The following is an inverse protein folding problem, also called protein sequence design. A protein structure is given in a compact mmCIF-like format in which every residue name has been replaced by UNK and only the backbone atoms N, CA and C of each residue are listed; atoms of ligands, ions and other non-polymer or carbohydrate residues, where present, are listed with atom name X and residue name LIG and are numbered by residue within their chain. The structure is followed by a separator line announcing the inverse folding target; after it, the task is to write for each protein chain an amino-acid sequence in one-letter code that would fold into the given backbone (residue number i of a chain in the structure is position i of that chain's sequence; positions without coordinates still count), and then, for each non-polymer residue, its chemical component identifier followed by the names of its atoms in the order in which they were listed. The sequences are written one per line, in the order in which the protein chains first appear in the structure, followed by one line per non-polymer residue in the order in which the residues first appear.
data_IF_458913416519
#
_entry.id   IF_458913416519
#
_cell.length_a   1.000
_cell.length_b   1.000
_cell.length_c   1.000
_cell.angle_alpha   90.00
_cell.angle_beta   90.00
_cell.angle_gamma   90.00
#
_symmetry.space_group_name_H-M   'P 1'
#
loop_
_entity.id
_entity.type
_entity.pdbx_description
1 polymer ?
#
# COMPACT_ATOMS: atom_id res chain seq x y z
N UNK A 1 31.00 -14.95 25.95
CA UNK A 1 31.18 -14.47 24.91
C UNK A 1 29.92 -14.35 23.84
N UNK A 2 29.28 -13.01 24.12
CA UNK A 2 28.05 -13.20 23.00
C UNK A 2 28.69 -12.03 21.95
N UNK A 3 28.33 -12.57 20.67
CA UNK A 3 28.58 -12.20 19.19
C UNK A 3 27.50 -11.13 18.86
N UNK A 4 27.44 -9.90 19.29
CA UNK A 4 26.50 -8.91 18.91
C UNK A 4 26.82 -8.98 17.22
N UNK A 5 25.83 -9.80 16.55
CA UNK A 5 25.45 -9.10 15.30
C UNK A 5 24.55 -8.13 15.36
N UNK A 6 25.36 -6.93 15.14
CA UNK A 6 24.68 -5.59 14.53
C UNK A 6 24.01 -5.27 13.35
N UNK A 7 23.30 -6.08 13.17
CA UNK A 7 23.16 -5.30 11.75
C UNK A 7 22.21 -3.88 11.87
N UNK A 8 22.74 -2.41 11.83
CA UNK A 8 22.16 -1.05 11.76
C UNK A 8 21.32 -1.29 10.63
N UNK A 9 20.71 -0.59 10.50
CA UNK A 9 20.04 -0.09 9.31
C UNK A 9 21.27 0.60 9.16
N UNK A 10 22.46 0.73 7.92
CA UNK A 10 23.10 1.14 7.27
C UNK A 10 22.13 1.75 6.34
N UNK A 11 21.82 3.51 6.57
CA UNK A 11 21.54 4.09 5.21
C UNK A 11 22.73 3.47 4.40
N UNK A 12 22.65 3.40 3.05
CA UNK A 12 23.15 2.59 1.85
C UNK A 12 24.55 3.20 1.89
N UNK A 13 25.67 3.42 2.49
CA UNK A 13 26.90 3.60 2.91
C UNK A 13 27.79 3.12 1.63
N UNK A 14 27.56 3.95 0.63
CA UNK A 14 28.15 4.24 -0.92
C UNK A 14 26.96 4.23 -2.20
N UNK A 15 26.45 5.03 -2.88
CA UNK A 15 26.82 5.39 -3.85
C UNK A 15 24.72 5.71 -4.08
N UNK A 16 23.92 5.26 -3.39
CA UNK A 16 22.06 5.54 -3.28
C UNK A 16 22.35 7.05 -3.21
N UNK A 17 21.66 7.50 -4.36
CA UNK A 17 21.30 8.71 -4.20
C UNK A 17 19.19 7.88 -3.78
N UNK A 18 19.08 7.94 -2.61
CA UNK A 18 17.58 8.17 -2.34
C UNK A 18 17.04 9.26 -2.56
N UNK A 19 16.11 9.10 -3.29
CA UNK A 19 15.11 10.55 -3.32
C UNK A 19 15.13 11.55 -2.20
N UNK A 20 15.29 12.67 -2.11
CA UNK A 20 15.55 13.37 -1.03
C UNK A 20 13.95 13.63 -0.36
N UNK A 21 12.79 13.37 -1.01
CA UNK A 21 11.91 13.32 -0.13
C UNK A 21 11.65 12.50 0.28
N UNK A 22 11.80 10.58 -0.20
CA UNK A 22 11.51 9.92 0.19
C UNK A 22 12.34 10.00 1.89
N UNK A 23 13.62 10.24 1.80
CA UNK A 23 14.44 10.35 2.85
C UNK A 23 13.59 11.11 4.05
N UNK A 24 13.45 12.23 3.94
CA UNK A 24 12.70 13.64 4.28
C UNK A 24 11.38 12.56 4.80
N UNK A 25 10.22 12.14 3.93
CA UNK A 25 9.28 11.46 4.49
C UNK A 25 9.38 10.04 5.30
N UNK A 26 11.04 9.43 5.67
CA UNK A 26 10.82 8.27 6.01
C UNK A 26 11.10 8.77 7.70
N UNK A 27 12.12 9.76 7.54
CA UNK A 27 12.59 10.63 8.66
C UNK A 27 11.15 10.83 9.84
N UNK A 28 10.17 11.33 8.79
CA UNK A 28 8.56 11.98 9.08
C UNK A 28 7.64 10.76 9.56
N UNK A 29 7.61 9.81 8.97
CA UNK A 29 6.45 8.43 9.06
C UNK A 29 7.23 7.64 9.93
N UNK A 30 8.07 8.25 11.07
CA UNK A 30 8.96 7.74 12.48
C UNK A 30 7.98 7.79 13.65
N UNK A 31 7.37 8.51 13.90
CA UNK A 31 6.62 8.63 15.13
C UNK A 31 5.42 7.90 14.88
N UNK A 32 4.91 8.07 13.64
CA UNK A 32 3.65 7.32 13.41
C UNK A 32 4.25 5.39 13.29
N UNK A 33 4.75 5.02 13.01
CA UNK A 33 5.39 3.58 12.38
C UNK A 33 5.29 3.42 14.48
N UNK A 34 6.45 4.45 15.12
CA UNK A 34 6.85 3.96 16.34
C UNK A 34 5.59 4.14 17.23
N UNK A 35 4.09 4.62 17.13
CA UNK A 35 2.95 4.53 17.68
C UNK A 35 2.09 3.01 16.84
N UNK A 36 2.28 3.14 15.63
CA UNK A 36 1.95 1.40 15.17
C UNK A 36 2.89 0.03 16.10
N UNK A 37 3.62 0.31 15.94
CA UNK A 37 4.83 -0.71 16.98
C UNK A 37 3.85 -1.06 18.20
N UNK A 38 3.62 0.26 19.14
CA UNK A 38 3.32 -0.05 20.51
C UNK A 38 1.27 -0.45 20.48
N UNK A 39 1.19 0.22 19.74
CA UNK A 39 -0.41 -0.09 19.44
C UNK A 39 -0.84 -0.38 18.27
N UNK A 40 -0.64 -1.98 18.04
CA UNK A 40 -0.86 -2.17 16.58
C UNK A 40 -2.22 -1.75 15.73
N UNK A 41 -3.27 -2.00 16.92
CA UNK A 41 -4.96 -2.03 16.68
C UNK A 41 -5.41 -0.91 16.65
N UNK A 42 -4.56 -0.32 16.86
CA UNK A 42 -4.74 1.69 16.63
C UNK A 42 -4.73 2.24 15.62
N UNK A 43 -4.22 1.26 14.57
CA UNK A 43 -3.77 1.84 13.32
C UNK A 43 -4.56 2.87 12.41
N UNK A 44 -5.75 2.61 12.48
CA UNK A 44 -6.63 3.68 11.15
C UNK A 44 -6.61 4.81 12.20
N UNK A 45 -6.47 5.12 13.53
CA UNK A 45 -6.66 6.33 14.17
C UNK A 45 -5.20 6.65 13.87
N UNK A 46 -4.03 5.91 14.32
CA UNK A 46 -2.81 6.66 13.77
C UNK A 46 -2.47 7.26 12.28
N UNK A 47 -3.25 5.90 10.96
CA UNK A 47 -3.19 7.05 10.23
C UNK A 47 -4.19 8.21 9.80
N UNK A 48 -5.35 8.48 10.55
CA UNK A 48 -6.31 9.35 10.45
C UNK A 48 -5.67 10.87 11.38
N UNK A 49 -4.32 10.64 12.20
CA UNK A 49 -3.12 11.62 12.72
C UNK A 49 -2.66 11.84 11.96
N UNK A 50 -2.03 11.30 10.86
CA UNK A 50 -1.08 11.13 9.84
C UNK A 50 -1.77 11.96 8.55
N UNK A 51 -2.58 11.83 8.38
CA UNK A 51 -3.19 12.64 7.12
C UNK A 51 -3.46 13.52 7.89
N UNK A 52 -3.79 14.04 8.49
CA UNK A 52 -3.78 15.48 9.44
C UNK A 52 -2.62 16.13 9.31
N UNK A 53 -1.53 15.63 9.55
CA UNK A 53 -0.32 16.18 9.21
C UNK A 53 -0.32 16.75 7.61
N UNK A 54 0.08 17.95 7.86
CA UNK A 54 -0.14 18.93 5.97
C UNK A 54 1.67 18.20 5.15
N UNK A 55 2.52 18.24 6.41
CA UNK A 55 3.83 18.48 5.72
C UNK A 55 3.77 16.50 5.56
N UNK A 56 3.50 15.68 6.11
CA UNK A 56 3.79 14.63 5.55
C UNK A 56 2.84 14.18 4.51
N UNK A 57 1.61 14.64 4.70
CA UNK A 57 0.91 14.99 3.43
C UNK A 57 1.60 15.38 2.05
N UNK A 58 2.65 16.44 2.09
CA UNK A 58 3.19 16.61 0.52
C UNK A 58 4.04 15.80 0.27
N UNK A 59 5.22 15.44 1.37
CA UNK A 59 6.22 14.80 1.53
C UNK A 59 5.64 13.06 1.15
N UNK A 60 4.52 12.86 0.98
CA UNK A 60 3.84 11.65 0.41
C UNK A 60 3.62 11.76 -1.25
N UNK A 61 3.20 12.73 -1.11
CA UNK A 61 3.06 13.25 -2.99
C UNK A 61 4.63 13.08 -3.62
N UNK A 62 5.41 14.38 -2.94
CA UNK A 62 6.47 14.13 -3.04
C UNK A 62 7.18 13.36 -3.81
N UNK A 63 7.49 12.13 -2.97
CA UNK A 63 7.74 11.36 -2.73
C UNK A 63 7.63 10.02 -3.61
N UNK A 64 6.57 10.21 -3.61
CA UNK A 64 5.32 9.47 -4.84
C UNK A 64 6.32 9.22 -6.15
N UNK A 65 5.93 10.65 -6.35
CA UNK A 65 6.51 11.43 -7.54
C UNK A 65 7.66 11.05 -8.08
N UNK A 66 8.67 11.36 -7.08
CA UNK A 66 10.06 10.61 -7.13
C UNK A 66 10.27 9.35 -6.93
N UNK A 67 9.27 8.39 -6.34
CA UNK A 67 9.44 6.77 -6.54
C UNK A 67 8.94 6.25 -8.10
N UNK A 68 8.26 6.88 -8.68
CA UNK A 68 7.98 7.08 -10.42
C UNK A 68 9.21 6.78 -10.81
N UNK A 69 10.00 7.76 -10.59
CA UNK A 69 11.08 7.86 -11.63
C UNK A 69 12.41 7.02 -11.19
N UNK A 70 12.19 5.94 -10.03
CA UNK A 70 13.28 5.17 -9.64
C UNK A 70 13.94 3.99 -10.34
N UNK A 71 15.33 4.40 -11.08
CA UNK A 71 15.77 3.50 -11.69
C UNK A 71 15.67 2.01 -11.67
N UNK A 72 15.41 1.24 -12.66
CA UNK A 72 15.03 -0.25 -12.49
C UNK A 72 15.96 -1.14 -11.52
N UNK A 73 16.98 -0.82 -11.56
CA UNK A 73 17.94 -1.75 -10.73
C UNK A 73 17.96 -1.32 -9.36
N UNK A 74 17.97 -0.02 -8.61
CA UNK A 74 17.21 0.46 -7.64
C UNK A 74 15.81 -0.08 -7.19
N UNK A 75 14.62 -0.37 -8.19
CA UNK A 75 13.65 -1.42 -8.14
C UNK A 75 13.96 -2.77 -7.56
N UNK A 76 14.92 -3.08 -8.42
CA UNK A 76 15.17 -4.84 -8.23
C UNK A 76 15.77 -5.18 -6.75
N UNK A 77 16.49 -4.28 -6.61
CA UNK A 77 17.50 -4.27 -5.24
C UNK A 77 16.64 -4.36 -4.05
N UNK A 78 15.32 -2.77 -4.18
CA UNK A 78 14.41 -2.81 -3.13
C UNK A 78 13.58 -4.35 -2.88
N UNK A 79 13.47 -5.08 -3.93
CA UNK A 79 12.47 -6.14 -4.03
C UNK A 79 13.52 -7.77 -3.81
N UNK A 80 14.84 -7.42 -3.72
CA UNK A 80 15.64 -8.57 -3.25
C UNK A 80 15.83 -8.37 -2.18
N UNK A 81 16.12 -7.07 -1.44
CA UNK A 81 16.05 -6.98 0.28
C UNK A 81 14.59 -7.16 0.61
N UNK A 82 13.43 -7.04 0.27
CA UNK A 82 11.94 -7.35 1.06
C UNK A 82 12.29 -9.24 1.02
N UNK A 83 12.63 -9.68 -0.46
CA UNK A 83 12.00 -10.83 -0.31
C UNK A 83 13.37 -11.90 1.13
N UNK A 84 14.79 -11.30 1.13
CA UNK A 84 15.12 -11.92 2.44
C UNK A 84 14.42 -11.79 3.36
N UNK A 85 14.02 -10.14 3.62
CA UNK A 85 13.45 -9.79 4.99
C UNK A 85 11.85 -10.69 4.87
N UNK A 86 11.61 -10.95 4.09
CA UNK A 86 10.55 -11.92 4.12
C UNK A 86 10.88 -13.59 4.30
N UNK A 87 12.01 -13.68 3.98
CA UNK A 87 12.56 -15.10 4.16
C UNK A 87 12.99 -15.36 5.72
N UNK A 88 13.55 -13.99 6.42
CA UNK A 88 13.84 -13.98 7.60
C UNK A 88 12.65 -14.14 8.48
N UNK A 89 11.77 -13.16 8.45
CA UNK A 89 10.89 -13.87 9.23
C UNK A 89 9.89 -14.92 9.18
N UNK A 90 10.00 -15.97 7.88
CA UNK A 90 9.54 -17.11 8.02
C UNK A 90 10.25 -18.35 8.86
N UNK A 91 11.73 -17.71 8.61
CA UNK A 91 12.95 -18.70 9.28
C UNK A 91 12.26 -18.45 11.11
N UNK A 92 11.46 -17.70 11.58
CA UNK A 92 11.04 -17.93 12.90
C UNK A 92 9.34 -18.53 13.06
N UNK A 93 8.93 -18.28 12.18
CA UNK A 93 8.04 -19.24 12.09
C UNK A 93 6.56 -17.92 11.98
N UNK A 94 7.01 -17.07 11.26
CA UNK A 94 5.99 -15.60 10.95
C UNK A 94 6.07 -15.99 9.70
N UNK A 95 4.57 -16.19 8.91
CA UNK A 95 4.34 -15.96 7.40
C UNK A 95 3.82 -14.88 7.09
N UNK A 96 4.18 -14.24 6.30
CA UNK A 96 3.97 -12.83 5.42
C UNK A 96 3.92 -12.57 3.75
N UNK A 97 4.41 -13.56 3.32
CA UNK A 97 4.62 -13.63 1.88
C UNK A 97 3.49 -13.37 0.98
N UNK A 98 2.13 -13.23 1.41
CA UNK A 98 1.02 -13.57 0.93
C UNK A 98 0.94 -11.67 0.38
N UNK A 99 0.75 -11.33 1.89
CA UNK A 99 0.56 -9.90 2.45
C UNK A 99 1.55 -9.23 1.42
N UNK A 100 2.27 -9.12 1.94
CA UNK A 100 3.59 -8.66 0.94
C UNK A 100 3.48 -8.38 -0.43
N UNK A 101 3.12 -9.45 -1.13
CA UNK A 101 2.98 -9.59 -2.43
C UNK A 101 2.56 -9.15 -2.70
N UNK A 102 0.47 -8.75 -2.35
CA UNK A 102 -0.20 -7.87 -2.08
C UNK A 102 -0.19 -6.06 -2.02
N UNK A 103 1.08 -6.10 -1.49
CA UNK A 103 0.96 -4.61 -1.36
C UNK A 103 1.97 -4.31 -2.58
N UNK A 104 2.38 -4.73 -2.84
CA UNK A 104 3.50 -4.80 -3.89
C UNK A 104 2.71 -4.73 -5.31
N UNK A 105 1.71 -6.01 -5.54
CA UNK A 105 0.97 -5.87 -6.82
C UNK A 105 0.24 -4.95 -6.74
N UNK A 106 -0.22 -4.15 -5.69
CA UNK A 106 -0.77 -2.83 -5.75
C UNK A 106 -0.30 -1.78 -6.34
N UNK A 107 0.99 -1.46 -5.63
CA UNK A 107 2.11 -0.35 -6.27
C UNK A 107 2.12 -0.84 -7.11
N UNK A 108 2.97 -1.64 -7.77
CA UNK A 108 3.51 -2.27 -8.88
C UNK A 108 2.07 -2.05 -9.91
N UNK A 109 0.73 -2.18 -9.90
CA UNK A 109 -0.21 -2.04 -10.76
C UNK A 109 -0.44 -0.28 -10.76
N UNK A 110 -0.49 -0.08 -9.99
CA UNK A 110 -0.35 1.66 -9.64
C UNK A 110 0.57 2.40 -10.70
N UNK A 111 1.82 2.19 -10.42
CA UNK A 111 2.70 2.31 -11.32
C UNK A 111 2.71 2.04 -13.10
N UNK A 112 2.32 0.89 -13.36
CA UNK A 112 1.88 0.66 -14.54
C UNK A 112 0.80 1.57 -15.15
N UNK A 113 -0.01 1.38 -14.27
CA UNK A 113 -1.16 2.22 -14.67
C UNK A 113 -0.65 3.80 -15.05
N UNK A 114 0.04 4.39 -14.25
CA UNK A 114 0.47 5.64 -14.64
C UNK A 114 1.88 5.88 -15.53
N UNK A 115 2.37 5.03 -15.67
CA UNK A 115 2.95 4.89 -17.03
C UNK A 115 2.29 4.49 -18.49
N UNK A 116 1.54 3.41 -18.77
CA UNK A 116 1.38 2.89 -19.47
C UNK A 116 -0.28 3.55 -20.21
N UNK A 117 -1.12 3.65 -19.28
CA UNK A 117 -2.41 4.44 -19.06
C UNK A 117 -3.02 5.66 -18.42
N UNK A 118 -1.92 6.70 -18.14
CA UNK A 118 -1.96 7.66 -17.18
C UNK A 118 -2.66 8.74 -17.23
N UNK A 119 -3.75 9.01 -18.77
CA UNK A 119 -4.77 9.66 -18.25
C UNK A 119 -5.99 9.40 -18.34
N UNK A 120 -6.11 7.75 -18.64
CA UNK A 120 -7.59 6.95 -18.14
C UNK A 120 -7.28 6.97 -17.08
N UNK A 121 -6.20 6.63 -16.52
CA UNK A 121 -6.11 5.90 -14.94
C UNK A 121 -6.32 7.31 -14.09
N UNK A 122 -5.72 8.88 -14.09
CA UNK A 122 -6.04 9.52 -13.54
C UNK A 122 -7.62 10.50 -13.88
N UNK A 123 -7.93 9.87 -14.53
CA UNK A 123 -9.55 10.16 -14.82
C UNK A 123 -10.47 9.22 -13.77
N UNK A 124 -10.40 7.73 -13.93
CA UNK A 124 -11.00 6.76 -13.13
C UNK A 124 -10.52 7.27 -11.39
N UNK A 125 -9.44 7.34 -10.98
CA UNK A 125 -8.98 7.96 -9.48
C UNK A 125 -10.05 9.30 -9.50
N UNK A 126 -9.71 10.46 -10.28
CA UNK A 126 -10.86 11.47 -9.85
C UNK A 126 -12.30 11.36 -9.98
N UNK A 127 -12.57 10.26 -10.77
CA UNK A 127 -14.35 9.76 -10.74
C UNK A 127 -14.32 9.23 -9.67
N UNK A 128 -13.62 8.44 -8.56
CA UNK A 128 -13.93 7.52 -7.60
C UNK A 128 -13.92 7.88 -6.72
N UNK A 129 -12.69 9.21 -6.80
CA UNK A 129 -12.96 10.33 -5.26
C UNK A 129 -14.35 11.13 -5.53
N UNK A 130 -14.77 11.69 -6.45
CA UNK A 130 -15.70 12.65 -6.69
C UNK A 130 -17.29 11.90 -6.55
N UNK A 131 -17.34 10.73 -7.00
CA UNK A 131 -18.64 9.92 -7.06
C UNK A 131 -18.38 9.01 -5.90
N UNK A 132 -17.78 8.03 -5.44
CA UNK A 132 -17.37 7.40 -4.33
C UNK A 132 -16.73 8.01 -2.93
N UNK A 133 -16.91 9.08 -2.10
CA UNK A 133 -15.96 9.81 -1.47
C UNK A 133 -15.91 8.96 -0.14
N UNK A 134 -16.50 8.13 0.21
CA UNK A 134 -16.77 7.14 1.45
C UNK A 134 -15.29 6.17 1.40
N UNK A 135 -15.63 5.49 -0.19
CA UNK A 135 -14.90 4.35 -0.40
C UNK A 135 -13.21 4.96 -0.94
N UNK A 136 -13.60 5.92 -1.46
CA UNK A 136 -11.69 6.65 -1.27
C UNK A 136 -11.45 7.03 -0.46
N UNK A 137 -12.04 7.27 0.83
CA UNK A 137 -11.84 7.43 2.25
C UNK A 137 -10.98 6.40 2.60
N UNK A 138 -11.48 5.34 2.47
CA UNK A 138 -11.48 4.00 3.00
C UNK A 138 -10.23 3.52 2.60
N UNK A 139 -10.15 3.14 1.09
CA UNK A 139 -9.27 3.08 -0.09
C UNK A 139 -7.72 3.35 0.31
N UNK A 140 -7.89 5.31 1.19
CA UNK A 140 -6.55 5.46 1.83
C UNK A 140 -6.08 5.32 2.80
N UNK A 141 -7.30 5.39 3.64
CA UNK A 141 -6.90 4.68 5.11
C UNK A 141 -6.33 3.02 5.01
N UNK A 142 -7.05 2.47 4.47
CA UNK A 142 -6.47 0.89 3.84
C UNK A 142 -5.01 1.04 3.54
N UNK A 143 -4.55 1.48 2.25
CA UNK A 143 -3.31 1.96 2.22
C UNK A 143 -2.03 2.19 2.73
N UNK A 144 -2.64 3.23 3.63
CA UNK A 144 -1.55 4.05 4.37
C UNK A 144 -1.67 3.00 5.95
N UNK A 145 -2.86 2.24 6.11
CA UNK A 145 -2.77 1.39 7.07
C UNK A 145 -1.94 0.12 7.01
N UNK A 146 -1.36 -0.45 5.32
CA UNK A 146 -0.80 -1.56 5.20
C UNK A 146 0.58 -0.95 5.26
N UNK A 147 0.49 -0.07 4.57
CA UNK A 147 2.24 1.07 4.58
C UNK A 147 2.74 1.34 5.76
N UNK A 148 2.26 1.72 7.12
CA UNK A 148 2.79 2.13 7.98
C UNK A 148 2.86 0.42 9.13
N UNK A 149 2.28 -0.36 9.08
CA UNK A 149 2.30 -1.82 9.45
C UNK A 149 3.34 -2.63 8.90
N UNK A 150 3.45 -2.22 7.55
CA UNK A 150 4.57 -3.28 6.44
C UNK A 150 5.76 -2.25 7.68
N UNK A 151 5.95 -0.96 7.32
CA UNK A 151 7.00 -0.25 8.18
C UNK A 151 7.56 -0.74 9.42
N UNK A 152 6.33 -0.91 10.11
CA UNK A 152 6.48 -1.18 11.44
C UNK A 152 7.08 -2.57 11.56
N UNK A 153 6.72 -3.56 10.56
CA UNK A 153 7.29 -5.16 10.73
C UNK A 153 8.97 -5.25 10.68
N UNK A 154 9.40 -3.86 9.87
CA UNK A 154 10.56 -4.31 9.38
C UNK A 154 11.18 -3.19 10.13
N UNK A 155 10.92 -3.05 11.37
CA UNK A 155 11.63 -1.66 12.70
C UNK A 155 11.38 -2.88 13.87
N UNK A 156 10.69 -3.50 14.09
CA UNK A 156 10.28 -4.44 15.49
C UNK A 156 11.08 -5.97 15.36
N UNK A 157 11.70 -6.30 16.35
CA UNK A 157 12.03 -7.03 16.83
C UNK A 157 11.46 -8.34 18.04
N UNK A 158 10.29 -7.97 18.85
CA UNK A 158 9.55 -8.83 19.19
C UNK A 158 8.65 -9.37 18.23
N UNK A 159 8.91 -10.59 18.68
CA UNK A 159 8.52 -11.84 17.88
C UNK A 159 6.81 -11.70 18.08
N UNK A 160 6.17 -11.50 19.49
CA UNK A 160 4.85 -10.92 19.67
C UNK A 160 4.50 -10.31 19.03
N UNK A 161 5.32 -8.82 18.88
CA UNK A 161 4.60 -7.64 18.35
C UNK A 161 4.52 -7.90 16.75
N UNK A 162 5.75 -8.64 16.48
CA UNK A 162 6.02 -8.60 14.61
C UNK A 162 4.44 -9.76 14.17
N UNK A 163 4.30 -10.96 15.07
CA UNK A 163 3.07 -11.68 15.05
C UNK A 163 1.41 -10.80 14.96
N UNK A 164 1.30 -9.95 15.98
CA UNK A 164 0.46 -9.19 15.87
C UNK A 164 0.03 -8.89 14.86
N UNK A 165 1.28 -7.21 14.21
CA UNK A 165 1.51 -6.79 13.27
C UNK A 165 1.42 -7.67 12.01
N UNK A 166 1.84 -8.59 11.71
CA UNK A 166 1.76 -9.02 10.48
C UNK A 166 0.14 -9.75 10.32
N UNK A 167 -0.42 -10.14 11.41
CA UNK A 167 -1.66 -10.41 11.48
C UNK A 167 -2.80 -9.13 10.87
N UNK A 168 -2.51 -7.89 11.41
CA UNK A 168 -3.37 -6.80 11.10
C UNK A 168 -2.99 -6.67 9.61
N UNK A 169 -1.97 -6.53 9.85
CA UNK A 169 -1.17 -6.23 8.21
C UNK A 169 -2.29 -7.42 6.68
N UNK A 170 -1.90 -8.09 7.04
CA UNK A 170 -2.51 -9.34 6.32
C UNK A 170 -3.98 -8.94 5.79
N UNK A 171 -5.09 -8.50 7.19
CA UNK A 171 -6.35 -7.68 6.86
C UNK A 171 -6.50 -7.22 6.07
N UNK A 172 -5.37 -5.94 6.02
CA UNK A 172 -5.93 -4.66 5.28
C UNK A 172 -4.91 -4.97 3.97
N UNK A 173 -3.70 -5.66 3.73
CA UNK A 173 -3.58 -6.40 2.20
C UNK A 173 -4.70 -6.79 1.37
N UNK A 174 -5.34 -7.98 1.88
CA UNK A 174 -6.79 -8.07 1.35
C UNK A 174 -7.56 -7.51 0.96
N UNK A 175 -7.91 -6.40 1.94
CA UNK A 175 -8.38 -5.39 1.48
C UNK A 175 -8.01 -4.75 0.75
N UNK A 176 -6.85 -4.05 0.59
CA UNK A 176 -5.94 -3.55 -0.95
C UNK A 176 -6.47 -4.39 -2.10
N UNK A 177 -6.17 -5.81 -2.44
CA UNK A 177 -6.32 -6.17 -3.06
C UNK A 177 -7.66 -6.29 -3.33
N UNK A 178 -8.70 -6.13 -2.69
CA UNK A 178 -10.62 -6.05 -3.73
C UNK A 178 -10.27 -4.47 -3.97
N UNK A 179 -9.70 -3.56 -3.48
CA UNK A 179 -9.63 -2.08 -4.21
C UNK A 179 -8.71 -1.79 -5.73
N UNK A 180 -7.42 -3.06 -5.83
CA UNK A 180 -6.58 -2.92 -7.05
C UNK A 180 -7.53 -3.89 -7.83
N UNK A 181 -8.48 -4.62 -7.99
CA UNK A 181 -9.56 -5.41 -8.37
C UNK A 181 -10.51 -4.58 -9.12
N UNK A 182 -11.31 -3.51 -7.96
CA UNK A 182 -12.11 -2.14 -7.91
C UNK A 182 -12.00 -1.21 -8.69
N UNK A 183 -10.59 -0.88 -9.26
CA UNK A 183 -10.21 -0.17 -9.90
C UNK A 183 -9.87 -0.91 -11.59
N UNK A 184 -9.14 -1.87 -11.46
CA UNK A 184 -9.35 -2.80 -12.81
C UNK A 184 -10.43 -2.95 -13.72
N UNK A 185 -11.62 -2.85 -12.82
CA UNK A 185 -12.99 -3.26 -13.60
C UNK A 185 -13.58 -1.86 -13.85
N UNK A 186 -12.90 -0.76 -13.47
CA UNK A 186 -13.32 1.27 -13.71
C UNK A 186 -12.71 1.40 -14.92
N UNK A 187 -11.34 0.57 -14.52
CA UNK A 187 -10.31 0.81 -16.03
C UNK A 187 -10.73 0.40 -17.33
N UNK A 188 -11.13 -1.24 -17.00
CA UNK A 188 -12.02 -1.69 -17.80
C UNK A 188 -12.62 -0.66 -19.17
N UNK A 189 -13.53 -1.10 -20.41
CA UNK A 189 -14.26 -0.60 -21.09
C UNK A 189 -15.70 -1.20 -21.05
N UNK A 190 -16.09 -0.30 -19.99
CA UNK A 190 -17.62 0.01 -19.60
C UNK A 190 -18.64 0.06 -20.23
N UNK A 191 -19.52 -0.50 -21.18
CA UNK A 191 -20.43 -0.26 -21.71
C UNK A 191 -21.54 0.98 -20.88
N UNK A 192 -22.10 1.89 -21.89
CA UNK A 192 -22.42 3.22 -21.12
C UNK A 192 -23.73 2.48 -20.25
N UNK A 193 -24.41 1.34 -20.64
CA UNK A 193 -25.75 0.72 -19.51
C UNK A 193 -25.39 0.48 -18.57
N UNK A 194 -24.24 -0.20 -18.05
CA UNK A 194 -23.67 -0.48 -16.44
C UNK A 194 -23.18 0.80 -15.92
N UNK A 195 -23.52 1.90 -15.89
CA UNK A 195 -22.30 3.12 -15.72
C UNK A 195 -23.48 2.88 -14.43
N UNK A 196 -24.94 3.13 -14.67
CA UNK A 196 -25.99 3.28 -13.72
C UNK A 196 -26.18 2.66 -12.34
N UNK A 197 -25.40 1.47 -12.15
CA UNK A 197 -26.03 1.12 -11.15
C UNK A 197 -24.50 0.91 -10.35
N UNK A 198 -23.43 1.37 -10.63
CA UNK A 198 -21.95 1.49 -10.13
C UNK A 198 -22.35 2.48 -9.06
N UNK A 199 -23.30 3.48 -8.75
CA UNK A 199 -23.52 4.26 -7.85
C UNK A 199 -23.99 3.84 -6.49
N UNK A 200 -24.59 2.35 -6.57
CA UNK A 200 -25.56 2.26 -5.23
C UNK A 200 -24.73 1.18 -4.65
N UNK A 201 -23.60 0.87 -4.78
CA UNK A 201 -22.87 -0.21 -4.03
C UNK A 201 -21.76 0.63 -2.72
N UNK A 202 -22.14 0.44 -1.54
CA UNK A 202 -21.12 0.44 0.12
C UNK A 202 -20.04 0.06 0.32
N UNK A 203 -19.53 -0.66 -0.66
CA UNK A 203 -18.43 -1.51 -0.28
C UNK A 203 -17.47 -1.52 -1.55
N UNK A 204 -15.88 -1.97 -1.51
CA UNK A 204 -15.29 -2.21 -2.73
C UNK A 204 -15.76 -3.06 -2.96
N UNK A 205 -15.77 -4.41 -2.04
CA UNK A 205 -16.19 -6.03 -2.68
C UNK A 205 -17.73 -6.39 -2.99
N UNK A 206 -18.63 -5.24 -2.89
CA UNK A 206 -19.71 -5.01 -3.26
C UNK A 206 -19.91 -4.18 -4.83
N UNK A 207 -19.19 -3.32 -5.00
CA UNK A 207 -19.08 -2.47 -6.18
C UNK A 207 -18.52 -3.38 -7.04
N UNK A 208 -17.22 -4.31 -6.37
CA UNK A 208 -16.86 -5.35 -7.51
C UNK A 208 -17.79 -6.45 -7.82
N UNK A 209 -18.59 -6.82 -7.00
CA UNK A 209 -19.44 -7.72 -7.31
C UNK A 209 -20.61 -7.17 -8.59
N UNK A 210 -21.32 -5.89 -7.94
CA UNK A 210 -22.38 -5.05 -9.03
C UNK A 210 -21.20 -5.31 -10.74
N UNK A 211 -20.40 -4.50 -10.20
CA UNK A 211 -19.26 -4.63 -11.97
C UNK A 211 -19.23 -6.19 -12.43
N UNK A 212 -19.11 -7.17 -11.73
CA UNK A 212 -18.71 -8.17 -12.18
C UNK A 212 -20.39 -8.96 -12.59
N UNK A 213 -21.39 -8.46 -11.60
CA UNK A 213 -22.64 -9.24 -12.20
C UNK A 213 -23.45 -8.61 -13.38
N UNK A 214 -22.96 -7.01 -13.80
CA UNK A 214 -23.63 -6.52 -14.99
C UNK A 214 -23.01 -7.25 -16.29
N UNK A 215 -21.86 -7.68 -16.14
CA UNK A 215 -21.02 -8.41 -17.19
C UNK A 215 -21.51 -9.38 -18.08
N UNK A 216 -22.22 -10.14 -16.88
CA UNK A 216 -22.62 -11.59 -17.34
C UNK A 216 -23.79 -11.56 -17.89
N UNK A 217 -24.49 -10.25 -17.64
CA UNK A 217 -26.00 -9.93 -18.10
C UNK A 217 -25.85 -9.78 -19.77
N UNK A 218 -24.50 -8.91 -20.12
CA UNK A 218 -24.27 -8.52 -21.70
C UNK A 218 -23.87 -9.85 -22.16
N UNK A 219 -24.09 -10.37 -21.86
CA UNK A 219 -23.27 -11.24 -22.85
C UNK A 219 -23.79 -12.72 -23.20
N UNK A 220 -25.54 -12.47 -23.02
CA UNK A 220 -27.06 -13.41 -23.22
C UNK A 220 -27.42 -12.56 -23.83
#
# INVERSE_FOLDING_TARGET
MATTVLVPYSIPSRGVAVPTALKLLMGRLRPYVDRVIAEPEAVEKIVDDMLKDYTTQILLVVASLEALHLPREEFVRVLEDLRRFVNELKSVGIDVEEAVDLLIEHDMWKHRQLIQNRSRYLEVYVKFFTEHPGEAQSYVRTYFAALLLFLAITKTKDLEKLRLLTEIFARYAEELEAYTATFDLMLSPVPEEERRVIGTASSPRELRRVLQHERVQTHD
#
